data_IF_964615554842
#
_entry.id   IF_964615554842
#
_cell.length_a   1.000
_cell.length_b   1.000
_cell.length_c   1.000
_cell.angle_alpha   90.00
_cell.angle_beta   90.00
_cell.angle_gamma   90.00
#
_symmetry.space_group_name_H-M   'P 1'
#
loop_
_entity.id
_entity.type
_entity.pdbx_description
1 polymer ?
#
# COMPACT_ATOMS: atom_id res chain seq x y z
N UNK A 1 -8.19 10.17 8.25
CA UNK A 1 -8.13 9.58 8.73
C UNK A 1 -8.98 9.89 10.26
N UNK A 2 -8.77 10.76 11.29
CA UNK A 2 -9.56 11.13 12.42
C UNK A 2 -11.03 11.27 12.00
N UNK A 3 -11.32 12.54 10.37
CA UNK A 3 -12.76 12.67 10.56
C UNK A 3 -13.63 11.30 10.35
N UNK A 4 -13.06 10.71 9.57
CA UNK A 4 -14.05 9.59 9.19
C UNK A 4 -13.54 8.47 10.11
N UNK A 5 -12.62 8.51 10.98
CA UNK A 5 -12.20 7.04 11.93
C UNK A 5 -11.80 6.08 11.29
N UNK A 6 -10.75 6.17 10.16
CA UNK A 6 -10.44 5.53 9.34
C UNK A 6 -8.90 4.76 9.95
N UNK A 7 -8.96 3.74 10.56
CA UNK A 7 -7.32 3.13 11.04
C UNK A 7 -6.86 2.51 9.73
N UNK A 8 -7.10 2.04 8.79
CA UNK A 8 -6.47 1.49 7.80
C UNK A 8 -7.11 2.25 6.48
N UNK A 9 -6.05 2.74 5.79
CA UNK A 9 -6.74 3.52 4.45
C UNK A 9 -5.77 2.67 3.06
N UNK A 10 -6.11 2.86 2.09
CA UNK A 10 -5.60 2.05 0.90
C UNK A 10 -5.67 3.40 -0.22
N UNK A 11 -4.63 3.74 -0.79
CA UNK A 11 -3.85 4.78 -1.48
C UNK A 11 -3.94 3.97 -3.26
N UNK A 12 -4.31 4.62 -3.89
CA UNK A 12 -4.15 4.15 -5.17
C UNK A 12 -3.47 5.38 -5.77
N UNK A 13 -2.52 5.12 -7.27
CA UNK A 13 -1.98 6.58 -7.56
C UNK A 13 -1.23 7.54 -6.47
N UNK A 14 -0.52 6.86 -5.91
CA UNK A 14 0.74 7.79 -4.64
C UNK A 14 1.40 8.41 -5.66
N UNK A 15 2.47 7.90 -6.54
CA UNK A 15 2.94 8.63 -7.67
C UNK A 15 4.09 8.85 -6.90
N UNK A 16 4.94 7.60 -6.35
CA UNK A 16 6.05 7.51 -5.71
C UNK A 16 6.91 6.63 -6.27
N UNK A 17 8.59 7.30 -6.41
CA UNK A 17 9.21 5.74 -6.90
C UNK A 17 9.51 4.85 -6.17
N UNK A 18 9.89 3.75 -6.23
CA UNK A 18 10.38 2.60 -5.54
C UNK A 18 9.75 2.16 -4.23
N UNK A 19 10.11 1.53 -3.32
CA UNK A 19 9.02 1.30 -2.56
C UNK A 19 10.03 1.21 -0.88
N UNK A 20 8.84 1.54 0.31
CA UNK A 20 9.34 1.68 1.38
C UNK A 20 8.40 1.62 2.73
N UNK A 21 8.35 2.39 3.58
CA UNK A 21 7.63 2.31 4.81
C UNK A 21 8.25 3.76 5.33
N UNK A 22 7.34 5.32 5.45
CA UNK A 22 7.27 6.29 5.82
C UNK A 22 6.85 6.51 7.11
N UNK A 23 6.96 7.26 8.38
CA UNK A 23 6.21 7.19 9.37
C UNK A 23 6.30 8.76 9.72
N UNK A 24 5.29 9.28 9.30
CA UNK A 24 5.05 10.53 9.46
C UNK A 24 4.07 11.24 11.10
N UNK A 25 4.60 11.38 12.51
CA UNK A 25 3.73 11.81 12.90
C UNK A 25 2.91 10.32 13.88
N UNK A 26 1.74 10.44 13.37
CA UNK A 26 1.02 8.84 14.62
C UNK A 26 0.93 8.16 13.42
N UNK A 27 1.15 8.17 11.86
CA UNK A 27 0.95 7.52 10.76
C UNK A 27 1.74 6.71 9.87
N UNK A 28 2.01 5.72 9.62
CA UNK A 28 2.47 5.13 9.26
C UNK A 28 2.19 4.68 7.60
N UNK A 29 2.67 4.89 6.58
CA UNK A 29 2.79 4.37 5.18
C UNK A 29 3.47 3.14 4.93
N UNK A 30 3.17 2.24 3.87
CA UNK A 30 4.28 1.47 3.28
C UNK A 30 3.42 1.77 1.96
N UNK A 31 4.27 1.40 0.55
CA UNK A 31 4.15 1.92 -0.64
C UNK A 31 4.73 0.95 -1.13
N UNK A 32 4.30 0.69 -2.55
CA UNK A 32 5.05 0.36 -4.08
C UNK A 32 5.14 1.14 -4.70
N UNK A 33 5.99 1.21 -5.90
CA UNK A 33 6.07 2.38 -6.71
C UNK A 33 6.91 1.92 -7.64
N UNK A 34 6.88 2.47 -8.86
CA UNK A 34 7.88 2.48 -10.00
C UNK A 34 9.08 3.08 -10.17
N UNK A 35 9.59 3.03 -11.19
CA UNK A 35 10.71 4.31 -11.11
C UNK A 35 10.50 5.70 -11.68
N UNK A 36 9.23 5.65 -11.91
CA UNK A 36 8.49 6.98 -12.64
C UNK A 36 7.14 7.40 -11.64
N UNK A 37 7.04 8.56 -11.88
CA UNK A 37 6.13 9.25 -10.67
C UNK A 37 4.87 9.37 -10.87
N UNK A 38 4.53 8.28 -11.81
CA UNK A 38 3.20 8.10 -12.36
C UNK A 38 2.09 6.91 -11.77
N UNK A 39 2.61 6.01 -11.11
CA UNK A 39 1.55 4.82 -10.59
C UNK A 39 2.22 4.76 -9.05
N UNK A 40 2.19 3.66 -8.52
CA UNK A 40 2.39 4.01 -7.13
C UNK A 40 1.00 3.33 -6.30
N UNK A 41 1.32 2.29 -5.04
CA UNK A 41 0.15 2.17 -4.36
C UNK A 41 0.47 2.38 -2.72
N UNK A 42 -0.43 2.34 -1.74
CA UNK A 42 -0.21 2.47 -0.69
C UNK A 42 -1.21 2.14 0.62
N UNK A 43 -0.44 1.47 1.64
CA UNK A 43 -1.53 1.54 2.82
C UNK A 43 -1.09 1.86 4.05
N UNK A 44 -1.90 2.77 4.10
CA UNK A 44 -1.61 4.16 4.79
C UNK A 44 -2.53 3.56 6.58
N UNK A 45 -1.99 3.40 8.16
CA UNK A 45 -2.19 3.21 9.17
C UNK A 45 -2.04 4.03 9.89
N UNK A 46 -2.94 4.17 11.10
CA UNK A 46 -2.83 5.23 12.01
C UNK A 46 -1.81 4.29 12.99
N UNK A 47 -1.32 4.87 14.35
CA UNK A 47 -0.65 5.00 15.11
C UNK A 47 -0.81 3.09 15.69
N UNK A 48 -2.14 3.10 15.79
CA UNK A 48 -2.32 1.66 16.98
C UNK A 48 -2.50 0.42 16.31
N UNK A 49 -2.98 0.78 14.77
CA UNK A 49 -3.16 -0.54 14.01
C UNK A 49 -1.65 -0.87 13.15
N UNK A 50 -0.97 0.19 13.06
CA UNK A 50 0.38 -0.16 12.83
C UNK A 50 1.31 -0.94 13.47
N UNK A 51 0.99 -0.86 15.24
CA UNK A 51 1.82 -2.17 15.71
C UNK A 51 1.22 -3.09 15.56
N UNK A 52 0.61 -3.93 15.19
CA UNK A 52 -0.15 -4.49 14.13
C UNK A 52 0.67 -5.61 13.27
N UNK A 53 1.18 -4.46 12.45
CA UNK A 53 2.30 -4.90 10.74
C UNK A 53 2.75 -5.52 11.58
N UNK A 54 2.38 -7.17 10.74
CA UNK A 54 3.67 -8.18 10.86
C UNK A 54 5.15 -7.95 10.21
N UNK A 55 4.10 -7.76 8.90
CA UNK A 55 5.30 -8.13 7.11
C UNK A 55 4.42 -7.36 6.42
N UNK A 56 5.25 -6.65 5.00
CA UNK A 56 4.80 -6.55 3.80
C UNK A 56 5.37 -6.48 3.14
N UNK A 57 5.14 -6.56 1.59
CA UNK A 57 5.88 -6.96 0.67
C UNK A 57 5.30 -5.87 -0.75
N UNK A 58 5.90 -5.37 -1.43
CA UNK A 58 5.83 -4.68 -2.58
C UNK A 58 5.81 -5.71 -3.54
N UNK A 59 5.14 -6.12 -4.33
CA UNK A 59 4.98 -6.80 -5.59
C UNK A 59 5.23 -6.35 -6.94
N UNK A 60 4.39 -5.49 -7.18
CA UNK A 60 4.72 -4.84 -8.00
C UNK A 60 4.43 -2.84 -7.92
N UNK A 61 4.65 -2.10 -9.50
CA UNK A 61 4.21 -1.01 -8.75
C UNK A 61 2.53 -0.54 -8.51
N UNK A 62 1.80 -1.51 -8.38
CA UNK A 62 0.27 -1.47 -8.70
C UNK A 62 -0.18 -2.65 -7.72
N UNK A 63 0.57 -3.01 -6.72
CA UNK A 63 0.46 -4.03 -6.02
C UNK A 63 1.27 -3.96 -4.49
N UNK A 64 0.90 -3.85 -3.60
CA UNK A 64 1.46 -3.96 -1.72
C UNK A 64 0.73 -4.92 -0.99
N UNK A 65 1.03 -5.55 -0.72
CA UNK A 65 0.58 -6.68 0.64
C UNK A 65 1.08 -6.47 2.17
N UNK A 66 0.28 -6.47 2.93
CA UNK A 66 0.36 -6.45 4.62
C UNK A 66 -0.07 -7.68 5.19
N UNK A 67 0.44 -8.09 6.31
CA UNK A 67 0.12 -8.66 7.27
C UNK A 67 -0.31 -8.30 8.35
N UNK A 68 -0.92 -7.98 9.27
CA UNK A 68 -1.24 -7.78 10.32
C UNK A 68 -1.32 -9.23 11.79
N UNK A 69 -0.90 -9.23 12.64
CA UNK A 69 -1.29 -9.86 13.56
C UNK A 69 -2.77 -9.32 14.37
N UNK A 70 -3.20 -10.22 14.23
CA UNK A 70 -5.28 -10.04 14.58
C UNK A 70 -5.51 -10.87 15.48
N UNK A 71 -6.66 -10.80 16.47
CA UNK A 71 -7.61 -11.74 16.88
C UNK A 71 -8.89 -12.15 16.49
N UNK A 72 -9.64 -12.81 16.06
CA UNK A 72 -8.56 -14.51 16.70
C UNK A 72 -8.03 -14.69 15.37
N UNK A 73 -7.87 -14.24 14.31
CA UNK A 73 -6.69 -14.71 13.05
C UNK A 73 -6.22 -13.17 12.52
N UNK A 74 -4.85 -13.58 11.95
CA UNK A 74 -3.71 -12.67 11.38
C UNK A 74 -5.24 -12.48 9.96
N UNK A 75 -4.90 -10.75 9.65
CA UNK A 75 -5.54 -10.41 8.82
C UNK A 75 -4.38 -10.35 7.74
N UNK A 76 -4.99 -10.61 6.62
CA UNK A 76 -3.96 -10.19 5.34
C UNK A 76 -4.53 -9.00 4.01
N UNK A 77 -3.82 -8.00 3.97
CA UNK A 77 -4.35 -6.74 3.09
C UNK A 77 -3.61 -6.31 1.71
N UNK A 78 -4.24 -6.65 0.37
CA UNK A 78 -4.08 -6.27 -0.42
C UNK A 78 -4.14 -5.03 -0.84
N UNK A 79 -3.72 -3.88 -1.24
CA UNK A 79 -4.01 -3.08 -1.70
C UNK A 79 -3.74 -2.64 -3.39
N UNK A 80 -4.11 -2.25 -4.55
CA UNK A 80 -4.08 -3.17 -5.53
C UNK A 80 -4.62 -1.82 -6.79
N UNK A 81 -3.68 -1.05 -7.64
CA UNK A 81 -3.94 -0.36 -8.66
C UNK A 81 -4.05 -1.23 -9.74
N UNK A 82 -4.81 -1.59 -10.52
CA UNK A 82 -4.83 -2.56 -11.90
C UNK A 82 -4.73 -1.35 -13.03
N UNK A 83 -3.81 -2.16 -13.96
CA UNK A 83 -3.74 -1.22 -15.40
C UNK A 83 -4.94 -0.82 -16.66
N UNK A 84 -4.83 -0.05 -16.49
CA UNK A 84 -5.87 0.34 -17.74
C UNK A 84 -6.10 0.13 -19.01
N UNK A 85 -7.30 -0.05 -19.84
CA UNK A 85 -6.99 -0.24 -21.31
C UNK A 85 -5.78 0.38 -22.27
N UNK A 86 -5.62 1.39 -21.95
CA UNK A 86 -4.27 2.13 -22.70
C UNK A 86 -2.78 2.07 -21.77
N UNK A 87 -3.00 0.85 -20.94
CA UNK A 87 -1.49 0.79 -20.50
C UNK A 87 -0.85 0.45 -21.18
N UNK A 88 0.51 -0.10 -21.28
CA UNK A 88 1.42 -1.02 -22.30
C UNK A 88 1.21 -2.33 -21.96
N UNK A 89 1.70 -3.70 -22.91
CA UNK A 89 1.00 -4.67 -22.28
C UNK A 89 2.36 -4.89 -21.19
N UNK A 90 3.57 -4.11 -21.34
CA UNK A 90 4.41 -4.79 -20.17
C UNK A 90 4.14 -4.05 -18.78
N UNK A 91 3.46 -3.65 -18.94
CA UNK A 91 2.47 -2.71 -17.67
C UNK A 91 1.41 -3.76 -17.28
N UNK A 92 0.79 -4.51 -18.05
CA UNK A 92 -0.46 -5.50 -17.68
C UNK A 92 0.23 -7.19 -17.48
N UNK A 93 1.76 -6.82 -17.95
CA UNK A 93 2.57 -8.31 -17.85
C UNK A 93 2.72 -8.40 -16.43
N UNK A 94 3.33 -6.79 -16.02
CA UNK A 94 4.37 -7.31 -14.42
C UNK A 94 2.72 -7.17 -13.54
N UNK A 95 1.78 -6.79 -13.81
CA UNK A 95 0.77 -6.98 -12.41
C UNK A 95 0.49 -8.01 -11.71
#
# INVERSE_FOLDING_TARGET
MERMNINILGLAEVRWTGAGSMKRGSKTLIYSGGHTLERGVGILFDVTTAKSLESWCPISDGVVVAKLVAKPLNLGIIEVYAPTSDSEDVDVEKF
#
